data_IF_359932620159
#
_entry.id   IF_359932620159
#
_cell.length_a   1.000
_cell.length_b   1.000
_cell.length_c   1.000
_cell.angle_alpha   90.00
_cell.angle_beta   90.00
_cell.angle_gamma   90.00
#
_symmetry.space_group_name_H-M   'P 1'
#
loop_
_entity.id
_entity.type
_entity.pdbx_description
1 polymer ?
#
# COMPACT_ATOMS: atom_id res chain seq x y z
N UNK A 1 19.98 -8.03 -7.24
CA UNK A 1 20.96 -7.05 -7.31
C UNK A 1 22.44 -7.45 -7.83
N UNK A 2 22.35 -7.59 -6.15
CA UNK A 2 24.43 -7.97 -5.96
C UNK A 2 24.61 -9.52 -6.54
N UNK A 3 23.70 -10.26 -6.94
CA UNK A 3 24.26 -11.85 -6.56
C UNK A 3 24.12 -12.23 -4.69
N UNK A 4 25.07 -13.38 -5.05
CA UNK A 4 25.38 -13.87 -3.96
C UNK A 4 25.93 -12.83 -2.97
N UNK A 5 26.58 -12.77 -1.53
CA UNK A 5 27.54 -12.40 -1.00
C UNK A 5 28.57 -12.51 -1.01
N UNK A 6 30.00 -11.77 -1.24
CA UNK A 6 31.26 -12.29 -1.28
C UNK A 6 31.88 -11.34 -0.31
N UNK A 7 32.91 -11.69 0.58
CA UNK A 7 33.68 -11.25 1.30
C UNK A 7 34.53 -10.38 1.10
N UNK A 8 35.32 -10.62 -0.14
CA UNK A 8 36.35 -9.71 -1.12
C UNK A 8 35.67 -8.13 -2.01
N UNK A 9 34.51 -8.74 -2.20
CA UNK A 9 33.85 -7.60 -3.19
C UNK A 9 32.94 -6.80 -1.96
N UNK A 10 31.83 -7.15 -1.06
CA UNK A 10 30.86 -6.57 -0.56
C UNK A 10 31.73 -5.64 0.89
N UNK A 11 32.49 -4.76 0.36
CA UNK A 11 32.94 -4.45 1.63
C UNK A 11 32.41 -3.40 2.77
N UNK A 12 32.70 -2.74 3.50
CA UNK A 12 32.22 -1.99 4.74
C UNK A 12 31.12 -0.72 3.90
N UNK A 13 30.38 -0.89 3.90
CA UNK A 13 29.51 0.70 3.04
C UNK A 13 29.31 0.47 1.71
N UNK A 14 29.17 -0.97 1.11
CA UNK A 14 28.77 -1.61 0.02
C UNK A 14 27.37 -1.10 -0.60
N UNK A 15 26.28 -1.37 0.82
CA UNK A 15 25.16 -0.84 0.00
C UNK A 15 24.85 0.95 0.52
N UNK A 16 25.77 1.60 0.44
CA UNK A 16 25.27 3.35 0.90
C UNK A 16 24.87 3.88 -0.33
N UNK A 17 24.85 3.02 -1.66
CA UNK A 17 24.29 3.91 -2.59
C UNK A 17 22.84 3.15 -2.89
N UNK A 18 22.33 1.85 -1.67
CA UNK A 18 21.11 1.94 -2.15
C UNK A 18 19.71 3.01 -0.79
N UNK A 19 18.88 3.13 -1.42
CA UNK A 19 18.03 3.23 -0.30
C UNK A 19 16.69 3.04 -0.36
N UNK A 20 16.76 1.67 0.74
CA UNK A 20 15.55 0.85 1.35
C UNK A 20 14.45 1.45 1.82
N UNK A 21 14.41 2.51 2.55
CA UNK A 21 13.90 3.23 3.22
C UNK A 21 13.77 4.67 3.45
N UNK A 22 12.56 5.62 3.39
CA UNK A 22 12.57 6.89 3.95
C UNK A 22 13.03 6.46 5.01
N UNK A 23 13.94 7.98 5.57
CA UNK A 23 14.67 8.20 6.57
C UNK A 23 15.34 7.06 6.95
N UNK A 24 16.22 5.85 6.55
CA UNK A 24 17.05 4.72 7.07
C UNK A 24 17.98 5.49 8.35
N UNK A 25 17.85 4.54 9.10
CA UNK A 25 18.39 4.46 10.56
C UNK A 25 19.58 4.09 10.75
N UNK A 26 21.28 4.59 10.96
CA UNK A 26 22.44 4.52 11.26
C UNK A 26 22.57 2.89 10.89
N UNK A 27 21.85 1.77 11.83
CA UNK A 27 22.59 0.80 11.75
C UNK A 27 21.13 -0.53 10.70
N UNK A 28 20.67 0.47 9.97
CA UNK A 28 19.69 -0.39 8.98
C UNK A 28 20.82 -0.89 7.99
N UNK A 29 21.84 -0.38 7.33
CA UNK A 29 23.13 -1.19 6.34
C UNK A 29 22.94 -2.45 6.61
N UNK A 30 23.64 -2.32 8.10
CA UNK A 30 24.45 -3.28 8.87
C UNK A 30 23.74 -4.61 8.83
N UNK A 31 22.31 -4.39 8.96
CA UNK A 31 21.42 -5.40 9.45
C UNK A 31 21.13 -6.07 7.97
N UNK A 32 21.08 -5.05 7.46
CA UNK A 32 20.76 -5.87 5.64
C UNK A 32 21.60 -6.21 5.07
N UNK A 33 23.07 -6.14 5.40
CA UNK A 33 24.35 -6.23 5.05
C UNK A 33 24.37 -8.25 5.65
N UNK A 34 23.40 -8.08 6.99
CA UNK A 34 23.93 -9.35 7.53
C UNK A 34 22.73 -10.29 7.35
N UNK A 35 21.35 -10.18 6.73
CA UNK A 35 20.36 -10.45 5.82
C UNK A 35 20.81 -11.17 4.30
N UNK A 36 21.81 -10.28 3.78
CA UNK A 36 22.01 -10.62 2.29
C UNK A 36 23.19 -11.73 2.58
N UNK A 37 24.19 -11.90 3.38
CA UNK A 37 24.71 -13.25 3.79
C UNK A 37 23.97 -14.02 4.12
N UNK A 38 22.75 -14.47 4.45
CA UNK A 38 21.99 -15.24 4.95
C UNK A 38 21.37 -16.13 3.33
N UNK A 39 21.18 -14.90 2.40
CA UNK A 39 20.56 -15.52 0.76
C UNK A 39 21.43 -15.69 0.11
N UNK A 40 22.04 -17.13 -0.07
CA UNK A 40 23.27 -17.59 -0.91
C UNK A 40 22.42 -18.28 -1.67
N UNK A 41 22.63 -18.78 -3.23
CA UNK A 41 21.99 -18.99 -4.01
C UNK A 41 20.93 -19.27 -4.70
N UNK A 42 20.04 -17.79 -4.09
CA UNK A 42 18.85 -17.50 -5.12
C UNK A 42 19.69 -16.54 -6.42
N UNK A 43 18.38 -17.46 -7.41
CA UNK A 43 18.52 -16.44 -8.56
C UNK A 43 18.13 -15.21 -8.56
N UNK A 44 18.24 -14.21 -9.72
CA UNK A 44 17.79 -12.95 -9.37
C UNK A 44 15.96 -12.83 -9.46
N UNK A 45 15.64 -13.83 -10.23
CA UNK A 45 14.32 -14.00 -10.58
C UNK A 45 13.43 -14.66 -9.20
N UNK A 46 14.02 -15.58 -8.15
CA UNK A 46 14.04 -16.40 -7.11
C UNK A 46 13.77 -15.13 -5.90
N UNK A 47 15.11 -14.21 -5.96
CA UNK A 47 15.11 -12.83 -5.40
C UNK A 47 13.87 -11.77 -5.08
N UNK A 48 13.25 -11.90 -6.78
CA UNK A 48 12.38 -10.53 -7.08
C UNK A 48 10.98 -11.64 -6.50
N UNK A 49 10.91 -12.89 -6.86
CA UNK A 49 9.84 -13.57 -6.40
C UNK A 49 9.30 -13.86 -4.72
N UNK A 50 10.29 -13.90 -3.95
CA UNK A 50 10.26 -13.55 -2.47
C UNK A 50 9.89 -12.72 -2.31
N UNK A 51 10.62 -11.17 -2.60
CA UNK A 51 10.04 -9.66 -2.74
C UNK A 51 8.67 -9.82 -2.86
N UNK A 52 8.68 -9.90 -4.17
CA UNK A 52 6.91 -9.58 -4.21
C UNK A 52 6.08 -10.43 -3.25
N UNK A 53 6.12 -11.43 -3.08
CA UNK A 53 5.54 -12.38 -1.61
C UNK A 53 5.63 -12.00 -0.66
N UNK A 54 6.38 -11.21 -0.12
CA UNK A 54 6.38 -10.20 1.30
C UNK A 54 5.46 -9.41 0.96
N UNK A 55 6.38 -8.23 -0.04
CA UNK A 55 5.44 -7.39 -0.24
C UNK A 55 3.86 -7.00 -0.48
N UNK A 56 3.50 -7.94 -1.59
CA UNK A 56 2.16 -8.14 -0.87
C UNK A 56 0.87 -8.57 0.17
N UNK A 57 1.74 -9.01 0.79
CA UNK A 57 1.54 -9.04 2.42
C UNK A 57 1.23 -7.72 3.53
N UNK A 58 1.74 -7.06 2.94
CA UNK A 58 1.28 -5.69 3.59
C UNK A 58 0.25 -5.64 3.37
N UNK A 59 -0.20 -4.51 4.00
CA UNK A 59 -1.61 -4.14 4.35
C UNK A 59 -2.33 -2.76 3.17
N UNK A 60 -1.06 -2.33 3.11
CA UNK A 60 -1.07 -0.93 2.10
C UNK A 60 -0.64 -1.33 0.87
N UNK A 61 -0.02 -3.19 0.20
CA UNK A 61 0.56 -3.11 -1.01
C UNK A 61 -0.70 -2.83 -2.14
N UNK A 62 -0.52 -1.77 -2.91
CA UNK A 62 -1.27 -1.25 -4.03
C UNK A 62 -2.24 -0.73 -3.76
N UNK A 63 -2.40 0.19 -2.65
CA UNK A 63 -3.01 0.77 -2.58
C UNK A 63 -2.86 2.47 -2.81
N UNK A 64 -3.89 3.10 -3.59
CA UNK A 64 -3.46 4.45 -4.00
C UNK A 64 -4.64 5.17 -3.24
N UNK A 65 -4.13 5.88 -2.72
CA UNK A 65 -4.49 7.47 -1.33
C UNK A 65 -5.09 8.48 -2.13
N UNK A 66 -6.29 8.76 -1.60
CA UNK A 66 -6.76 10.29 -1.93
C UNK A 66 -7.56 10.99 -0.74
N UNK A 67 -7.33 12.64 -0.65
CA UNK A 67 -7.81 13.28 0.35
C UNK A 67 -9.22 13.03 0.28
N UNK A 68 -10.30 13.22 1.41
CA UNK A 68 -11.54 13.14 1.43
C UNK A 68 -12.42 13.70 2.59
N UNK A 69 -13.41 14.19 2.68
CA UNK A 69 -13.95 14.41 3.61
C UNK A 69 -15.66 13.65 4.23
N UNK A 70 -15.57 12.72 4.94
CA UNK A 70 -17.36 12.06 5.41
C UNK A 70 -18.36 13.54 5.37
N UNK A 71 -19.56 13.27 5.22
CA UNK A 71 -20.88 14.36 5.33
C UNK A 71 -20.70 14.72 6.81
N UNK A 72 -19.74 14.40 8.09
CA UNK A 72 -19.60 14.90 8.80
C UNK A 72 -18.35 15.99 9.17
N UNK A 73 -17.73 16.44 7.79
CA UNK A 73 -16.95 16.98 7.60
C UNK A 73 -15.36 16.73 8.09
N UNK A 74 -14.99 15.41 8.93
CA UNK A 74 -14.20 15.14 9.09
C UNK A 74 -13.37 14.69 8.28
N UNK A 75 -11.99 14.83 8.12
CA UNK A 75 -10.69 14.56 7.03
C UNK A 75 -10.82 12.49 7.41
N UNK A 76 -10.53 12.15 6.27
CA UNK A 76 -10.63 11.09 5.99
C UNK A 76 -10.05 10.43 4.18
N UNK A 77 -9.23 9.52 4.15
CA UNK A 77 -8.39 8.64 2.97
C UNK A 77 -9.19 7.95 2.74
N UNK A 78 -9.73 7.92 1.18
CA UNK A 78 -9.94 7.03 0.48
C UNK A 78 -8.73 5.80 -0.21
N UNK A 79 -8.55 4.74 0.11
CA UNK A 79 -7.93 4.04 -0.39
C UNK A 79 -8.62 3.50 -2.08
N UNK A 80 -7.66 3.17 -3.18
CA UNK A 80 -8.10 2.15 -3.77
C UNK A 80 -7.24 1.26 -4.26
N UNK A 81 -7.93 -0.26 -3.99
CA UNK A 81 -6.92 -1.30 -4.63
C UNK A 81 -7.54 -2.34 -5.30
N UNK A 82 -6.49 -3.35 -5.75
CA UNK A 82 -7.42 -4.33 -6.51
C UNK A 82 -8.54 -5.31 -6.04
N UNK A 83 -8.58 -5.41 -4.82
CA UNK A 83 -9.82 -6.26 -4.01
C UNK A 83 -11.03 -4.67 -3.86
N UNK A 84 -11.22 -3.58 -3.81
CA UNK A 84 -12.08 -2.89 -3.66
C UNK A 84 -12.12 -1.36 -3.36
N UNK A 85 -12.77 -0.48 -2.86
CA UNK A 85 -12.26 1.05 -2.06
C UNK A 85 -12.36 0.79 -0.63
N UNK A 86 -11.31 1.01 0.02
CA UNK A 86 -10.92 1.88 1.46
C UNK A 86 -11.30 2.69 1.71
N UNK A 87 -11.89 2.91 3.49
CA UNK A 87 -11.53 3.93 3.85
C UNK A 87 -11.36 4.53 5.02
N UNK A 88 -10.28 5.54 5.26
CA UNK A 88 -9.40 5.36 6.23
C UNK A 88 -9.41 6.30 7.50
N UNK A 89 -9.78 6.61 8.38
CA UNK A 89 -9.92 7.59 9.33
C UNK A 89 -8.20 7.63 10.34
N UNK A 90 -7.63 8.70 10.18
CA UNK A 90 -6.38 9.44 11.64
C UNK A 90 -5.34 7.20 11.14
N UNK A 91 -5.37 7.15 9.95
CA UNK A 91 -4.13 6.08 9.51
C UNK A 91 -5.09 4.72 9.99
N UNK A 92 -6.50 4.61 10.23
CA UNK A 92 -6.63 3.47 10.52
C UNK A 92 -7.82 2.76 9.54
N UNK A 93 -8.20 1.77 9.13
CA UNK A 93 -8.95 1.30 8.43
C UNK A 93 -10.53 1.22 9.07
N UNK A 94 -11.54 2.42 8.75
CA UNK A 94 -12.79 1.83 8.99
C UNK A 94 -13.52 1.20 7.96
N UNK A 95 -13.52 1.26 7.01
CA UNK A 95 -14.57 0.34 5.92
C UNK A 95 -14.12 -0.24 4.78
N UNK A 96 -14.36 -1.10 4.43
CA UNK A 96 -13.70 -1.91 3.00
C UNK A 96 -14.72 -2.06 2.07
N UNK A 97 -15.08 -1.65 0.81
CA UNK A 97 -16.25 -2.01 -0.09
C UNK A 97 -15.83 -2.91 -1.34
N UNK A 98 -15.84 -3.98 -1.12
CA UNK A 98 -15.04 -5.02 -2.43
C UNK A 98 -15.84 -4.75 -3.73
N UNK A 99 -14.95 -4.62 -4.95
CA UNK A 99 -15.86 -4.43 -6.42
C UNK A 99 -17.06 -5.41 -6.48
N UNK A 100 -17.47 -6.52 -5.90
CA UNK A 100 -18.02 -6.88 -6.54
C UNK A 100 -19.60 -6.48 -5.66
N UNK A 101 -19.21 -5.80 -4.68
CA UNK A 101 -20.53 -5.24 -3.98
C UNK A 101 -20.91 -3.70 -4.13
N UNK A 102 -20.23 -3.45 -4.98
CA UNK A 102 -19.92 -2.03 -5.57
C UNK A 102 -20.71 -2.01 -6.74
N UNK A 103 -22.14 -1.29 -6.95
CA UNK A 103 -23.16 -1.57 -8.29
C UNK A 103 -22.79 -0.39 -9.30
N UNK A 104 -22.23 0.97 -8.49
CA UNK A 104 -22.00 2.47 -9.41
C UNK A 104 -21.27 3.13 -8.63
N UNK A 105 -20.33 3.79 -9.24
CA UNK A 105 -19.65 4.76 -8.78
C UNK A 105 -19.96 6.06 -9.49
N UNK A 106 -20.14 7.14 -8.97
CA UNK A 106 -20.44 8.35 -9.43
C UNK A 106 -19.99 9.63 -8.71
N UNK A 107 -19.90 10.69 -9.51
CA UNK A 107 -19.40 12.02 -8.94
C UNK A 107 -19.92 13.26 -9.56
N UNK A 108 -20.47 13.89 -8.27
CA UNK A 108 -21.48 15.30 -8.81
C UNK A 108 -20.42 16.31 -7.99
N UNK A 109 -20.22 17.70 -8.63
CA UNK A 109 -20.05 18.57 -8.06
C UNK A 109 -18.40 18.36 -7.55
N UNK A 110 -18.43 18.56 -5.97
CA UNK A 110 -17.59 17.55 -5.22
C UNK A 110 -17.82 16.62 -4.45
N UNK A 111 -18.57 15.73 -4.64
CA UNK A 111 -19.43 14.88 -3.85
C UNK A 111 -18.95 13.22 -5.09
N UNK A 112 -18.39 12.41 -4.25
CA UNK A 112 -18.36 10.85 -4.80
C UNK A 112 -18.91 10.07 -3.84
N UNK A 113 -19.92 9.48 -4.83
CA UNK A 113 -20.72 8.38 -4.44
C UNK A 113 -20.43 6.91 -4.53
N UNK A 114 -20.48 5.71 -4.12
CA UNK A 114 -20.38 4.32 -3.93
C UNK A 114 -21.63 4.05 -3.87
N UNK A 115 -22.66 3.47 -4.77
CA UNK A 115 -23.64 3.00 -4.72
C UNK A 115 -23.33 1.21 -4.52
N UNK A 116 -23.78 0.84 -3.26
CA UNK A 116 -23.66 -0.51 -2.84
C UNK A 116 -24.63 -1.60 -3.62
N UNK A 117 -24.58 -3.15 -4.17
CA UNK A 117 -25.75 -4.03 -4.31
C UNK A 117 -26.43 -3.94 -3.11
N UNK A 118 -27.63 -4.23 -3.05
CA UNK A 118 -28.72 -3.89 -2.24
C UNK A 118 -28.83 -5.97 -1.97
N UNK A 119 -28.09 -6.07 -0.77
CA UNK A 119 -28.50 -7.46 -0.28
C UNK A 119 -30.02 -7.53 0.40
N UNK A 120 -30.53 -8.35 0.46
CA UNK A 120 -32.39 -8.40 0.80
C UNK A 120 -32.79 -7.48 1.89
N UNK A 121 -32.04 -6.44 2.39
CA UNK A 121 -32.56 -5.73 3.66
C UNK A 121 -31.53 -4.60 3.46
N UNK A 122 -32.21 -3.30 3.50
CA UNK A 122 -31.64 -2.10 3.31
C UNK A 122 -30.77 -1.13 1.86
N UNK A 123 -30.71 -0.04 1.85
CA UNK A 123 -30.39 0.71 0.78
C UNK A 123 -29.49 1.38 1.47
N UNK A 124 -28.71 1.08 1.49
CA UNK A 124 -26.99 2.04 2.08
C UNK A 124 -26.60 2.99 0.73
N UNK A 125 -26.75 3.82 0.47
CA UNK A 125 -26.15 5.20 -0.17
C UNK A 125 -25.16 5.62 0.74
N UNK A 126 -23.97 5.60 0.18
CA UNK A 126 -22.67 5.92 0.49
C UNK A 126 -21.87 7.28 0.15
N UNK A 127 -22.32 8.44 0.68
CA UNK A 127 -21.97 9.74 0.09
C UNK A 127 -20.37 10.45 0.99
N UNK A 128 -19.43 10.78 0.02
CA UNK A 128 -18.60 10.60 0.56
C UNK A 128 -17.81 12.23 -0.58
N UNK A 129 -17.69 13.35 -0.06
CA UNK A 129 -17.09 14.52 -0.31
C UNK A 129 -15.51 14.46 -0.42
N UNK A 130 -14.67 15.11 -1.77
CA UNK A 130 -14.25 15.14 -2.18
C UNK A 130 -13.30 16.14 -2.05
N UNK A 131 -12.18 16.75 -1.33
CA UNK A 131 -11.94 17.80 -1.79
C UNK A 131 -11.16 17.48 -2.96
N UNK A 132 -11.05 18.57 -4.01
CA UNK A 132 -9.74 18.93 -4.49
C UNK A 132 -8.35 18.44 -4.50
N UNK A 133 -7.95 17.69 -5.33
CA UNK A 133 -6.43 17.58 -5.94
C UNK A 133 -6.35 16.91 -7.15
N UNK A 134 -6.75 18.28 -8.15
CA UNK A 134 -6.46 17.97 -9.54
C UNK A 134 -5.73 19.61 -9.67
#
# INVERSE_FOLDING_TARGET
ELGDYDQSENLPGYLSDYSFIPNQPQDFEKEIAKLHQQHIGLSPAEAEFNYLNTARTLELYGVEFHYARDQSNNEIMIGVMSGGILIYKNRVRMNTFPWLKIVKISFKCKQFFIQLRKELVSTDLIIIDINEAF
#
